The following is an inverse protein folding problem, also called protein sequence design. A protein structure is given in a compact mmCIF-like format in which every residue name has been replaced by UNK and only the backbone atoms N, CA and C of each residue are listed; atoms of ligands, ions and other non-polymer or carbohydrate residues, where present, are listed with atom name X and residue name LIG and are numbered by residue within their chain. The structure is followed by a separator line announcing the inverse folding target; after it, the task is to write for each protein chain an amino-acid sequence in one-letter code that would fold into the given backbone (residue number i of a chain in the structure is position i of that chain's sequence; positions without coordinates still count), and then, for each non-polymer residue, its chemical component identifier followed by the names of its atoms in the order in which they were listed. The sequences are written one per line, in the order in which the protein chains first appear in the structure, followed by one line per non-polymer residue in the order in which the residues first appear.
data_IF_860705516066
#
_entry.id   IF_860705516066
#
_cell.length_a   1.000
_cell.length_b   1.000
_cell.length_c   1.000
_cell.angle_alpha   90.00
_cell.angle_beta   90.00
_cell.angle_gamma   90.00
#
_symmetry.space_group_name_H-M   'P 1'
#
loop_
_entity.id
_entity.type
_entity.pdbx_description
1 polymer ?
#
# COMPACT_ATOMS: atom_id res chain seq x y z
N UNK A 1 5.89 82.46 -19.11
CA UNK A 1 6.34 81.10 -19.30
C UNK A 1 6.20 79.74 -18.59
N UNK A 2 5.08 79.10 -18.63
CA UNK A 2 4.73 78.02 -17.78
C UNK A 2 4.90 76.38 -18.63
N UNK A 3 6.22 75.70 -17.89
CA UNK A 3 6.46 74.45 -18.73
C UNK A 3 5.85 73.32 -18.21
N UNK A 4 4.76 73.42 -18.85
CA UNK A 4 3.85 72.19 -18.59
C UNK A 4 4.59 70.59 -18.25
N UNK A 5 4.82 70.52 -17.60
CA UNK A 5 5.59 68.80 -17.42
C UNK A 5 4.55 67.62 -17.63
N UNK A 6 4.57 67.14 -18.70
CA UNK A 6 3.71 65.83 -19.34
C UNK A 6 4.30 64.90 -18.03
N UNK A 7 3.46 64.70 -17.07
CA UNK A 7 3.56 63.35 -16.36
C UNK A 7 2.96 61.84 -17.39
N UNK A 8 4.22 60.89 -17.73
CA UNK A 8 4.04 60.48 -18.53
C UNK A 8 3.61 59.15 -17.48
N UNK A 9 2.27 59.12 -17.30
CA UNK A 9 1.40 57.51 -16.88
C UNK A 9 1.65 56.72 -17.66
N UNK A 10 2.39 55.94 -18.07
CA UNK A 10 3.12 54.44 -18.16
C UNK A 10 1.90 53.53 -17.34
N UNK A 11 0.92 53.21 -18.04
CA UNK A 11 0.00 52.17 -17.43
C UNK A 11 0.27 50.92 -17.49
N UNK A 12 1.03 50.58 -16.45
CA UNK A 12 1.75 49.22 -16.27
C UNK A 12 0.27 47.87 -15.95
N UNK A 13 -0.79 48.34 -17.31
CA UNK A 13 -1.57 47.30 -17.00
C UNK A 13 -1.18 45.70 -17.84
N UNK A 14 -0.05 45.49 -18.32
CA UNK A 14 0.56 44.23 -18.68
C UNK A 14 1.45 43.80 -17.40
N UNK A 15 1.65 44.38 -17.12
CA UNK A 15 2.72 43.41 -15.67
C UNK A 15 1.84 42.55 -14.81
N UNK A 16 1.07 42.65 -14.82
CA UNK A 16 0.47 42.15 -14.01
C UNK A 16 -0.61 40.75 -13.91
N UNK A 17 -0.31 40.89 -15.15
CA UNK A 17 -0.70 39.20 -15.78
C UNK A 17 -0.05 38.02 -15.84
N UNK A 18 1.42 38.46 -15.78
CA UNK A 18 2.84 37.48 -15.47
C UNK A 18 2.77 36.85 -14.21
N UNK A 19 2.80 37.44 -13.24
CA UNK A 19 2.34 37.00 -11.78
C UNK A 19 1.48 36.28 -11.32
N UNK A 20 0.31 36.55 -11.87
CA UNK A 20 -0.98 35.20 -12.41
C UNK A 20 -0.50 33.99 -12.52
N UNK A 21 -0.45 34.24 -14.17
CA UNK A 21 0.05 33.22 -14.55
C UNK A 21 1.16 32.70 -13.92
N UNK A 22 2.35 32.47 -13.07
CA UNK A 22 3.21 32.09 -12.67
C UNK A 22 2.68 31.56 -11.40
N UNK A 23 1.51 32.07 -10.36
CA UNK A 23 1.01 31.56 -9.53
C UNK A 23 0.22 30.52 -9.84
N UNK A 24 -1.06 30.86 -10.90
CA UNK A 24 -1.69 29.64 -11.24
C UNK A 24 -1.04 28.21 -11.82
N UNK A 25 0.42 28.34 -12.36
CA UNK A 25 0.98 27.34 -12.84
C UNK A 25 2.06 26.38 -11.37
N UNK A 26 2.50 27.22 -10.39
CA UNK A 26 2.69 26.57 -9.15
C UNK A 26 1.51 25.80 -8.58
N UNK A 27 0.14 26.85 -8.73
CA UNK A 27 -0.74 26.34 -7.73
C UNK A 27 -1.12 24.77 -8.85
N UNK A 28 -1.49 24.39 -9.94
CA UNK A 28 -1.94 23.19 -11.08
C UNK A 28 -0.61 22.47 -10.74
N UNK A 29 0.86 22.55 -10.56
CA UNK A 29 1.92 22.05 -10.03
C UNK A 29 1.75 21.24 -8.28
N UNK A 30 1.27 21.78 -7.51
CA UNK A 30 0.81 21.15 -6.54
C UNK A 30 -0.29 20.54 -6.67
N UNK A 31 -1.41 20.97 -6.83
CA UNK A 31 -2.37 20.05 -7.30
C UNK A 31 -2.07 18.86 -7.71
N UNK A 32 -1.79 18.64 -9.08
CA UNK A 32 -0.82 17.79 -9.79
C UNK A 32 -0.33 16.84 -8.95
N UNK A 33 0.79 17.11 -7.95
CA UNK A 33 1.74 16.09 -6.99
C UNK A 33 0.71 16.17 -5.64
N UNK A 34 -0.39 16.48 -5.63
CA UNK A 34 -1.28 15.86 -4.53
C UNK A 34 -2.14 14.71 -4.98
N UNK A 35 -2.71 14.33 -6.08
CA UNK A 35 -3.45 14.51 -6.41
C UNK A 35 -2.73 12.77 -6.85
N UNK A 36 -0.93 12.79 -6.95
CA UNK A 36 -0.39 11.59 -7.50
C UNK A 36 -0.40 11.34 -5.95
N UNK A 37 -0.29 11.70 -5.16
CA UNK A 37 0.19 11.37 -3.78
C UNK A 37 -0.85 10.17 -3.18
N UNK A 38 -2.28 10.97 -3.68
CA UNK A 38 -3.67 10.66 -2.73
C UNK A 38 -3.80 9.14 -3.50
N UNK A 39 -3.37 9.39 -4.68
CA UNK A 39 -3.55 7.50 -5.54
C UNK A 39 -3.23 6.94 -5.39
N UNK A 40 -1.92 7.18 -5.33
CA UNK A 40 -0.23 6.24 -4.37
C UNK A 40 -0.72 5.59 -3.46
N UNK A 41 -1.66 6.06 -2.14
CA UNK A 41 -1.56 5.88 -0.99
C UNK A 41 -3.13 4.74 -0.87
N UNK A 42 -3.88 5.53 -1.77
CA UNK A 42 -5.40 4.63 -2.64
C UNK A 42 -4.94 3.32 -2.89
N UNK A 43 -3.81 3.30 -3.46
CA UNK A 43 -3.67 1.74 -3.70
C UNK A 43 -2.81 1.02 -2.76
N UNK A 44 -2.07 1.71 -1.92
CA UNK A 44 -1.52 0.83 -0.82
C UNK A 44 -2.34 0.24 0.26
N UNK A 45 -3.69 1.50 0.28
CA UNK A 45 -4.63 0.81 1.10
C UNK A 45 -5.07 0.11 0.79
N UNK A 46 -5.72 -0.10 -0.52
CA UNK A 46 -6.45 -1.14 -0.87
C UNK A 46 -5.10 -2.63 -1.24
N UNK A 47 -4.41 -2.80 -1.70
CA UNK A 47 -3.83 -4.30 -1.05
C UNK A 47 -3.48 -4.57 0.20
N UNK A 48 -3.18 -3.65 1.32
CA UNK A 48 -3.12 -3.96 2.78
C UNK A 48 -4.35 -4.54 3.32
N UNK A 49 -5.45 -3.66 2.82
CA UNK A 49 -7.22 -4.33 3.06
C UNK A 49 -6.99 -5.79 2.09
N UNK A 50 -6.79 -6.30 0.71
CA UNK A 50 -6.92 -7.28 0.18
C UNK A 50 -6.25 -8.30 0.92
N UNK A 51 -4.74 -8.16 1.32
CA UNK A 51 -3.76 -8.84 1.75
C UNK A 51 -4.21 -9.65 3.05
N UNK A 52 -5.16 -8.73 4.01
CA UNK A 52 -5.52 -8.65 5.27
C UNK A 52 -6.96 -9.41 5.51
N UNK A 53 -7.76 -9.16 4.09
CA UNK A 53 -8.86 -10.45 3.83
C UNK A 53 -7.91 -11.66 3.69
N UNK A 54 -7.44 -11.59 2.94
CA UNK A 54 -6.37 -13.33 2.57
C UNK A 54 -6.20 -13.78 3.95
N UNK A 55 -5.46 -13.03 4.60
CA UNK A 55 -4.91 -13.44 5.90
C UNK A 55 -6.15 -13.78 6.56
N UNK A 56 -7.35 -13.41 6.75
CA UNK A 56 -8.52 -13.53 7.99
C UNK A 56 -9.09 -14.31 7.17
N UNK A 57 -9.10 -14.96 6.18
CA UNK A 57 -9.76 -15.99 5.48
C UNK A 57 -8.78 -17.38 6.26
N UNK A 58 -7.58 -17.22 6.08
CA UNK A 58 -6.86 -18.63 6.17
C UNK A 58 -7.07 -18.43 7.81
N UNK A 59 -6.51 -17.59 8.79
CA UNK A 59 -6.85 -17.97 10.21
C UNK A 59 -8.37 -18.32 10.72
N UNK A 60 -9.51 -17.80 9.91
CA UNK A 60 -10.95 -18.00 10.31
C UNK A 60 -10.97 -19.73 9.41
N UNK A 61 -10.31 -20.12 9.04
CA UNK A 61 -10.27 -21.32 8.20
C UNK A 61 -9.42 -22.74 9.34
N UNK A 62 -8.53 -22.12 9.66
CA UNK A 62 -7.94 -22.69 10.90
C UNK A 62 -8.34 -22.68 12.35
N UNK A 63 -9.41 -21.68 12.68
CA UNK A 63 -10.21 -21.12 13.83
C UNK A 63 -10.74 -22.29 13.87
N UNK A 64 -12.09 -22.46 12.86
CA UNK A 64 -12.67 -23.67 12.59
C UNK A 64 -12.51 -24.76 12.96
N UNK A 65 -11.20 -25.33 12.41
CA UNK A 65 -10.51 -26.65 12.78
C UNK A 65 -10.16 -27.10 14.14
N UNK A 66 -9.39 -26.19 14.65
CA UNK A 66 -9.29 -25.62 15.97
C UNK A 66 -10.31 -26.15 16.77
N UNK A 67 -11.49 -25.08 16.84
CA UNK A 67 -12.86 -25.41 17.53
C UNK A 67 -13.58 -27.07 17.65
N UNK A 68 -13.10 -27.66 16.47
CA UNK A 68 -13.88 -28.85 16.63
C UNK A 68 -12.78 -29.90 17.37
N UNK A 69 -11.55 -29.47 17.10
CA UNK A 69 -10.61 -30.26 18.33
C UNK A 69 -10.68 -30.18 19.53
N UNK A 70 -10.78 -28.65 19.64
CA UNK A 70 -10.94 -28.69 21.42
C UNK A 70 -12.27 -29.08 21.82
N UNK A 71 -13.53 -29.32 21.22
CA UNK A 71 -14.52 -29.81 21.57
C UNK A 71 -14.18 -31.25 21.60
N UNK A 72 -13.46 -31.53 21.08
CA UNK A 72 -12.94 -33.21 21.13
C UNK A 72 -11.99 -33.97 22.73
N UNK A 73 -11.58 -32.38 23.22
CA UNK A 73 -10.49 -32.69 24.24
C UNK A 73 -9.65 -32.49 24.25
N UNK A 74 -9.14 -32.24 23.33
CA UNK A 74 -7.82 -32.36 22.78
C UNK A 74 -7.00 -30.91 23.31
N UNK A 75 -5.64 -30.84 23.54
CA UNK A 75 -5.41 -29.46 23.69
C UNK A 75 -4.76 -28.71 22.64
N UNK A 76 -4.89 -27.51 22.61
CA UNK A 76 -5.45 -26.33 21.44
C UNK A 76 -4.00 -26.39 20.63
N UNK A 77 -2.65 -26.21 21.60
CA UNK A 77 -1.40 -26.27 20.91
C UNK A 77 -0.89 -27.40 19.85
N UNK A 78 -1.55 -28.62 20.63
CA UNK A 78 -0.87 -29.91 19.74
C UNK A 78 -1.50 -29.66 18.44
N UNK A 79 -2.57 -29.03 17.75
CA UNK A 79 -3.33 -29.20 16.45
C UNK A 79 -2.78 -28.40 15.72
N UNK A 80 -2.14 -26.85 16.13
CA UNK A 80 -1.83 -25.85 15.52
C UNK A 80 -0.61 -26.32 14.32
N UNK A 81 -0.97 -26.77 13.02
CA UNK A 81 0.45 -27.15 12.25
C UNK A 81 0.56 -25.50 11.68
N UNK A 82 1.99 -24.80 12.51
CA UNK A 82 1.75 -23.20 12.28
C UNK A 82 3.17 -23.24 11.00
N UNK A 83 3.65 -24.36 9.94
CA UNK A 83 4.60 -24.63 9.13
C UNK A 83 3.20 -24.93 8.09
N UNK A 84 2.31 -25.58 8.36
CA UNK A 84 1.16 -25.07 7.16
C UNK A 84 0.25 -24.06 7.41
N UNK A 85 -0.05 -23.37 8.15
CA UNK A 85 -0.18 -21.74 8.03
C UNK A 85 -0.09 -21.18 7.75
N UNK A 86 1.63 -21.40 7.54
CA UNK A 86 2.89 -20.07 6.80
C UNK A 86 2.47 -20.54 5.33
N UNK A 87 2.47 -22.06 4.59
CA UNK A 87 2.76 -22.44 3.56
C UNK A 87 1.24 -21.93 3.10
N UNK A 88 0.27 -22.46 3.71
CA UNK A 88 -1.17 -22.16 3.43
C UNK A 88 -1.40 -20.49 2.98
N UNK A 89 -0.78 -19.52 3.53
CA UNK A 89 -0.61 -17.97 3.78
C UNK A 89 0.09 -17.65 2.35
N UNK A 90 0.95 -18.53 1.92
CA UNK A 90 1.70 -18.09 0.58
C UNK A 90 1.19 -18.77 -0.57
N UNK A 91 0.38 -19.74 0.16
CA UNK A 91 -0.27 -19.82 -1.04
C UNK A 91 -1.81 -19.12 -1.74
N UNK A 92 -2.83 -18.76 -0.28
CA UNK A 92 -3.55 -17.43 -0.65
C UNK A 92 -3.10 -16.30 -1.40
N UNK A 93 -1.66 -16.37 -0.68
CA UNK A 93 -1.13 -14.95 -1.46
C UNK A 93 -0.84 -14.92 -2.87
N UNK A 94 -0.65 -16.48 -3.32
CA UNK A 94 -0.83 -16.21 -4.83
C UNK A 94 0.90 -16.54 -5.24
N UNK A 95 1.61 -17.45 -4.01
CA UNK A 95 3.02 -17.69 -4.05
C UNK A 95 3.19 -19.09 -4.02
N UNK A 96 3.43 -19.76 -5.51
CA UNK A 96 3.64 -21.52 -4.87
C UNK A 96 4.21 -21.75 -4.36
N UNK A 97 5.87 -21.09 -3.87
CA UNK A 97 6.56 -21.34 -2.93
C UNK A 97 7.55 -20.05 -1.94
N UNK A 98 7.65 -20.48 -1.02
CA UNK A 98 8.53 -19.78 -0.20
C UNK A 98 9.56 -19.05 -0.93
N UNK A 99 9.94 -19.21 -2.31
CA UNK A 99 11.16 -18.94 -2.51
C UNK A 99 10.82 -18.01 -3.87
N UNK A 100 9.48 -17.70 -4.29
CA UNK A 100 9.14 -16.41 -5.37
C UNK A 100 9.41 -15.13 -4.41
N UNK A 101 10.14 -14.25 -4.91
CA UNK A 101 10.76 -13.38 -4.66
C UNK A 101 9.84 -11.96 -5.13
N UNK A 102 9.45 -12.05 -6.35
CA UNK A 102 8.69 -10.87 -6.86
C UNK A 102 6.92 -11.62 -6.99
N UNK A 103 5.92 -10.82 -7.30
CA UNK A 103 4.41 -11.04 -7.16
C UNK A 103 3.81 -10.45 -8.08
N UNK A 104 3.52 -10.14 -9.11
CA UNK A 104 3.05 -9.27 -9.91
C UNK A 104 1.77 -8.88 -9.62
N UNK A 105 0.95 -7.80 -9.26
CA UNK A 105 -0.33 -7.92 -8.59
C UNK A 105 -0.95 -7.85 -10.20
N UNK A 106 -2.42 -8.49 -10.29
CA UNK A 106 -3.35 -8.73 -11.17
C UNK A 106 -3.57 -7.35 -12.33
N UNK A 107 -3.41 -6.06 -11.67
CA UNK A 107 -4.12 -4.64 -12.21
C UNK A 107 -2.80 -3.96 -12.40
N UNK A 108 -1.22 -4.82 -12.83
CA UNK A 108 0.01 -4.69 -13.68
C UNK A 108 0.57 -3.20 -12.98
N UNK A 109 0.02 -2.74 -11.98
CA UNK A 109 0.39 -1.31 -11.05
C UNK A 109 1.60 -1.23 -10.04
N UNK A 110 1.42 -2.64 -9.56
CA UNK A 110 2.60 -2.52 -8.65
C UNK A 110 3.02 -4.00 -8.33
N UNK A 111 4.50 -4.52 -8.01
CA UNK A 111 4.78 -5.31 -7.70
C UNK A 111 4.85 -5.62 -6.71
N UNK A 112 4.50 -6.59 -6.15
CA UNK A 112 4.92 -7.55 -4.30
C UNK A 112 6.11 -7.76 -4.16
N UNK A 113 7.10 -7.04 -3.35
CA UNK A 113 8.23 -8.07 -3.41
C UNK A 113 9.00 -8.25 -1.92
N UNK A 114 9.54 -9.99 -1.75
CA UNK A 114 10.37 -9.89 -0.84
C UNK A 114 8.87 -10.49 0.71
N UNK A 115 8.15 -10.95 0.04
CA UNK A 115 6.91 -11.85 1.53
C UNK A 115 7.41 -12.69 2.42
N UNK A 116 7.44 -11.92 3.52
CA UNK A 116 7.97 -12.55 4.50
C UNK A 116 7.05 -13.07 5.54
N UNK A 117 6.61 -14.62 5.71
CA UNK A 117 4.85 -15.35 6.34
C UNK A 117 5.58 -15.54 7.58
N UNK A 118 5.05 -14.93 8.77
CA UNK A 118 5.77 -15.02 10.27
C UNK A 118 4.49 -16.03 11.20
N UNK A 119 4.39 -16.67 11.61
CA UNK A 119 3.59 -17.54 12.47
C UNK A 119 3.57 -16.65 13.85
N UNK A 120 2.61 -16.35 14.60
CA UNK A 120 2.27 -15.80 15.84
C UNK A 120 1.89 -16.94 16.72
N UNK A 121 2.75 -17.03 18.18
CA UNK A 121 2.45 -18.07 19.00
C UNK A 121 2.05 -17.07 20.30
N UNK A 122 1.06 -17.47 20.96
CA UNK A 122 0.69 -17.18 22.09
C UNK A 122 -0.67 -17.66 22.84
N UNK A 123 -1.24 -16.68 23.28
CA UNK A 123 -2.78 -17.07 23.90
C UNK A 123 -3.48 -17.63 22.82
N UNK A 124 -3.15 -17.75 21.29
CA UNK A 124 -3.99 -17.82 20.31
C UNK A 124 -2.42 -18.30 18.90
N UNK A 125 -2.97 -17.70 18.17
CA UNK A 125 -2.39 -18.09 17.03
C UNK A 125 -3.01 -16.98 16.14
N UNK A 126 -1.89 -16.95 14.78
CA UNK A 126 -2.57 -15.70 13.69
C UNK A 126 -0.74 -15.58 13.21
N UNK A 127 -0.71 -14.48 12.19
CA UNK A 127 -0.55 -14.81 10.86
C UNK A 127 0.31 -13.14 10.47
N UNK A 128 2.00 -12.67 10.71
CA UNK A 128 2.18 -11.72 10.65
C UNK A 128 3.26 -11.69 8.76
N UNK A 129 2.43 -11.18 8.33
CA UNK A 129 3.28 -11.04 6.07
C UNK A 129 4.10 -9.45 6.47
N UNK A 130 5.33 -9.37 5.92
CA UNK A 130 6.03 -7.98 5.65
C UNK A 130 6.45 -8.38 4.41
N UNK A 131 6.10 -7.43 3.41
CA UNK A 131 6.23 -7.17 2.07
C UNK A 131 6.62 -6.02 1.90
N UNK A 132 7.33 -5.68 0.84
CA UNK A 132 7.45 -4.29 0.00
C UNK A 132 6.67 -4.21 -1.33
N UNK A 133 6.03 -3.56 -1.19
CA UNK A 133 4.99 -2.65 -2.67
C UNK A 133 6.04 -1.64 -3.54
N UNK A 134 6.19 -1.87 -4.63
CA UNK A 134 6.71 -1.44 -5.76
C UNK A 134 5.94 -0.80 -6.58
N UNK A 135 6.01 0.42 -6.74
CA UNK A 135 5.14 1.74 -7.39
C UNK A 135 5.93 2.05 -8.63
N UNK A 136 6.10 1.51 -9.67
CA UNK A 136 6.60 2.09 -10.49
C UNK A 136 6.13 3.34 -11.16
N UNK A 137 6.80 4.52 -11.09
CA UNK A 137 6.81 5.82 -11.17
C UNK A 137 6.90 6.26 -12.49
N UNK A 138 5.63 6.24 -13.86
CA UNK A 138 5.57 5.84 -15.19
C UNK A 138 5.49 7.78 -15.40
N UNK A 139 6.28 8.36 -16.70
CA UNK A 139 6.07 9.39 -16.83
C UNK A 139 5.78 9.23 -18.62
N UNK A 140 5.12 9.74 -19.48
CA UNK A 140 5.01 9.50 -20.97
C UNK A 140 4.95 8.04 -21.31
N UNK A 141 4.74 7.16 -20.74
CA UNK A 141 4.89 5.46 -20.86
C UNK A 141 6.21 4.75 -20.17
N UNK A 142 7.32 5.43 -20.03
CA UNK A 142 8.90 5.32 -19.91
C UNK A 142 8.49 5.21 -17.92
N UNK A 143 9.32 4.12 -16.90
CA UNK A 143 9.66 3.91 -15.75
C UNK A 143 10.38 5.00 -14.83
N UNK A 144 10.26 5.96 -15.04
CA UNK A 144 12.10 6.83 -14.33
C UNK A 144 12.69 6.64 -12.63
N UNK A 145 11.31 5.53 -11.88
CA UNK A 145 11.99 5.45 -10.71
C UNK A 145 10.45 4.90 -10.27
N UNK A 146 11.24 3.80 -9.24
CA UNK A 146 9.89 2.99 -8.08
C UNK A 146 10.03 3.80 -6.90
N UNK A 147 8.80 3.82 -6.23
CA UNK A 147 8.57 4.04 -4.93
C UNK A 147 8.56 2.69 -4.38
N UNK A 148 9.55 2.36 -3.35
CA UNK A 148 9.12 1.27 -2.19
C UNK A 148 8.49 1.75 -1.17
N UNK A 149 7.30 0.68 -0.92
CA UNK A 149 6.62 0.97 0.40
C UNK A 149 6.85 -0.33 1.30
N UNK A 150 7.65 -0.30 2.15
CA UNK A 150 7.16 -1.25 3.44
C UNK A 150 6.37 -1.65 4.25
N UNK A 151 4.97 -2.61 3.80
CA UNK A 151 4.35 -2.77 4.24
C UNK A 151 4.50 -4.48 5.35
N UNK A 152 3.54 -4.09 6.19
CA UNK A 152 2.86 -5.28 7.35
C UNK A 152 1.79 -5.08 7.64
N UNK A 153 1.46 -6.65 7.35
CA UNK A 153 0.03 -6.67 7.59
C UNK A 153 -0.25 -8.29 8.89
N UNK A 154 -1.15 -8.17 9.70
CA UNK A 154 -1.39 -8.99 10.77
C UNK A 154 -2.53 -9.48 11.18
N UNK A 155 -2.88 -10.40 10.92
CA UNK A 155 -4.73 -11.58 11.20
C UNK A 155 -3.99 -12.53 12.47
N UNK A 156 -4.68 -12.01 13.55
CA UNK A 156 -4.65 -12.59 15.21
C UNK A 156 -6.10 -13.53 15.30
N UNK A 157 -6.37 -14.97 15.84
CA UNK A 157 -7.24 -15.42 16.42
C UNK A 157 -6.91 -15.63 17.62
N UNK A 158 -7.44 -14.94 18.67
CA UNK A 158 -7.48 -15.14 20.21
C UNK A 158 -8.43 -16.62 20.51
N UNK A 159 -8.15 -17.52 21.39
CA UNK A 159 -8.74 -18.42 21.86
C UNK A 159 -9.80 -17.94 23.01
N UNK A 160 -10.53 -17.81 23.78
CA UNK A 160 -11.21 -17.61 24.55
C UNK A 160 -12.25 -18.66 25.39
#
# INVERSE_FOLDING_TARGET
MQKRTMKNTFSNKGESYIPVCVLVLVLSALVSVLILYIGTMAQVQAQKRDVKTKLDSVVSEYATEMFDAIKQGAPSEQYIDYDGLVRKTYARLGFPSDTVTEYAYPNGNCVMMRPQVTSLKGDGFGITVRYTVVFPIKWNGNAYKSLEVPITVSSYYKCK
#
